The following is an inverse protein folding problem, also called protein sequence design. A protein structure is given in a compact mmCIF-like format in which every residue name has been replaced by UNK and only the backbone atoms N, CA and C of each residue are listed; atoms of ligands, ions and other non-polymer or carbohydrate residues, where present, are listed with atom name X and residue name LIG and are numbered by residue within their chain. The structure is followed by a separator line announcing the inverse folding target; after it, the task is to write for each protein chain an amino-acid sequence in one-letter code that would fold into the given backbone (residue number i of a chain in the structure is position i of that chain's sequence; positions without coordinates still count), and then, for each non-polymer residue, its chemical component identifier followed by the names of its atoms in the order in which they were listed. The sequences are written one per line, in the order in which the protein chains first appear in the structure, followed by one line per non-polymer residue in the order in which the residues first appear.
data_IF_630919280857
#
_entry.id   IF_630919280857
#
_cell.length_a   1.000
_cell.length_b   1.000
_cell.length_c   1.000
_cell.angle_alpha   90.00
_cell.angle_beta   90.00
_cell.angle_gamma   90.00
#
_symmetry.space_group_name_H-M   'P 1'
#
loop_
_entity.id
_entity.type
_entity.pdbx_description
1 polymer ?
#
# COMPACT_ATOMS: atom_id res chain seq x y z
N UNK A 1 -32.36 12.63 -2.97
CA UNK A 1 -31.63 11.18 -3.12
C UNK A 1 -30.01 11.41 -3.62
N UNK A 2 -29.32 11.23 -3.12
CA UNK A 2 -27.65 11.44 -3.40
C UNK A 2 -27.53 10.42 -3.69
N UNK A 3 -27.18 10.27 -5.13
CA UNK A 3 -26.39 9.11 -5.85
C UNK A 3 -25.19 9.27 -5.85
N UNK A 4 -24.60 8.47 -5.14
CA UNK A 4 -23.24 7.80 -5.08
C UNK A 4 -22.76 7.46 -6.17
N UNK A 5 -22.54 8.54 -7.37
CA UNK A 5 -21.66 8.12 -8.60
C UNK A 5 -20.36 7.68 -8.25
N UNK A 6 -20.31 6.66 -8.02
CA UNK A 6 -18.80 5.88 -8.38
C UNK A 6 -18.19 5.76 -9.59
N UNK A 7 -17.77 6.10 -10.57
CA UNK A 7 -17.25 5.42 -11.91
C UNK A 7 -16.96 4.34 -11.85
N UNK A 8 -17.37 3.13 -12.90
CA UNK A 8 -17.49 1.57 -12.97
C UNK A 8 -15.75 0.82 -12.70
N UNK A 9 -14.63 1.87 -12.76
CA UNK A 9 -13.42 1.49 -12.73
C UNK A 9 -12.05 2.80 -12.36
N UNK A 10 -11.76 2.33 -11.33
CA UNK A 10 -10.65 3.40 -10.88
C UNK A 10 -8.91 3.60 -10.81
N UNK A 11 -8.32 4.10 -11.30
CA UNK A 11 -6.77 4.10 -11.24
C UNK A 11 -6.68 5.33 -10.60
N UNK A 12 -5.94 5.40 -9.51
CA UNK A 12 -6.00 6.56 -8.55
C UNK A 12 -4.47 6.81 -8.05
N UNK A 13 -4.41 8.03 -7.46
CA UNK A 13 -3.14 8.59 -7.21
C UNK A 13 -3.25 8.19 -5.31
N UNK A 14 -2.74 7.55 -4.63
CA UNK A 14 -3.06 7.53 -3.50
C UNK A 14 -2.81 8.90 -2.45
N UNK A 15 -3.44 9.28 -2.18
CA UNK A 15 -3.27 10.57 -1.28
C UNK A 15 -3.12 10.07 -0.02
N UNK A 16 -2.32 10.96 1.15
CA UNK A 16 -2.74 10.83 2.57
C UNK A 16 -1.52 9.92 2.55
N UNK A 17 -0.72 9.01 2.13
CA UNK A 17 0.22 8.48 2.33
C UNK A 17 -0.25 6.76 3.62
N UNK A 18 0.36 6.77 4.57
CA UNK A 18 0.35 5.28 5.80
C UNK A 18 -1.03 5.78 6.14
N UNK A 19 -2.02 6.33 6.74
CA UNK A 19 -3.42 6.85 6.84
C UNK A 19 -4.52 6.24 5.83
N UNK A 20 -3.86 5.87 4.59
CA UNK A 20 -4.86 5.12 3.95
C UNK A 20 -4.76 3.80 3.99
N UNK A 21 -3.38 3.23 4.15
CA UNK A 21 -3.40 2.13 4.55
C UNK A 21 -3.55 1.71 5.54
N UNK A 22 -3.47 2.21 7.07
CA UNK A 22 -4.12 1.81 8.23
C UNK A 22 -5.30 2.08 7.82
N UNK A 23 -6.32 2.85 7.13
CA UNK A 23 -7.52 2.47 6.95
C UNK A 23 -8.03 1.47 6.23
N UNK A 24 -7.27 0.63 4.71
CA UNK A 24 -7.39 -0.27 4.26
C UNK A 24 -7.37 -1.52 4.82
N UNK A 25 -6.31 -1.78 5.92
CA UNK A 25 -5.50 -2.81 6.27
C UNK A 25 -5.02 -2.15 8.11
N UNK A 26 -6.21 -2.22 8.93
CA UNK A 26 -6.33 -1.90 10.24
C UNK A 26 -5.06 -2.88 11.05
N UNK A 27 -5.31 -3.97 10.64
CA UNK A 27 -4.51 -5.12 11.31
C UNK A 27 -2.86 -5.10 10.76
N UNK A 28 -2.88 -4.38 9.31
CA UNK A 28 -1.59 -5.05 8.53
C UNK A 28 -2.15 -5.88 8.25
N UNK A 29 -3.24 -6.61 7.24
CA UNK A 29 -3.31 -7.39 6.77
C UNK A 29 -4.12 -7.23 5.61
N UNK A 30 -4.18 -7.94 5.08
CA UNK A 30 -4.44 -8.04 3.65
C UNK A 30 -5.81 -9.02 3.72
N UNK A 31 -6.68 -8.63 2.99
CA UNK A 31 -7.77 -9.86 2.97
C UNK A 31 -8.56 -9.89 1.33
N UNK A 32 -9.56 -10.87 1.24
CA UNK A 32 -10.21 -11.23 0.17
C UNK A 32 -10.62 -9.84 -0.44
N UNK A 33 -10.65 -8.87 0.03
CA UNK A 33 -11.28 -7.58 -0.94
C UNK A 33 -10.55 -6.58 -1.09
N UNK A 34 -9.10 -6.73 -0.60
CA UNK A 34 -8.26 -5.91 -0.74
C UNK A 34 -6.46 -6.83 -0.50
N UNK A 35 -5.61 -6.26 -1.14
CA UNK A 35 -4.40 -6.55 -1.24
C UNK A 35 -3.47 -5.58 -1.28
N UNK A 36 -2.01 -5.83 -1.38
CA UNK A 36 -1.20 -4.10 -1.07
C UNK A 36 0.37 -4.93 -1.90
N UNK A 37 0.95 -4.11 -3.03
CA UNK A 37 2.26 -5.08 -3.71
C UNK A 37 2.93 -3.76 -3.52
N UNK A 38 4.43 -4.12 -2.76
CA UNK A 38 5.35 -3.05 -2.47
C UNK A 38 6.18 -3.14 -3.34
N UNK A 39 7.31 -2.24 -3.83
CA UNK A 39 8.33 -2.31 -4.74
C UNK A 39 8.63 -2.39 -5.95
N UNK A 40 7.31 -1.66 -6.50
CA UNK A 40 6.73 -1.34 -7.73
C UNK A 40 7.42 -0.35 -8.53
N UNK A 41 8.08 -0.37 -9.34
CA UNK A 41 8.81 0.77 -10.23
C UNK A 41 7.15 0.96 -11.12
N UNK A 42 7.00 2.63 -11.24
CA UNK A 42 6.38 2.98 -12.29
C UNK A 42 7.27 4.37 -12.77
N UNK A 43 6.51 5.70 -13.46
CA UNK A 43 6.88 6.51 -13.85
C UNK A 43 7.29 7.17 -12.62
N UNK A 44 6.88 7.14 -11.11
CA UNK A 44 7.37 7.77 -9.98
C UNK A 44 7.88 6.67 -8.78
N UNK A 45 7.88 6.00 -9.01
CA UNK A 45 8.20 4.63 -7.90
C UNK A 45 9.79 3.96 -8.00
N UNK A 46 10.07 4.13 -6.96
CA UNK A 46 11.75 2.60 -6.81
C UNK A 46 11.07 1.73 -6.57
N UNK A 47 12.23 0.34 -7.02
CA UNK A 47 12.52 -0.68 -6.78
C UNK A 47 12.77 -1.25 -5.05
N UNK A 48 12.86 -0.17 -4.41
CA UNK A 48 13.42 0.08 -2.75
C UNK A 48 12.30 -1.11 -2.41
N UNK A 49 12.73 -2.11 -1.49
CA UNK A 49 11.97 -2.98 -0.62
C UNK A 49 12.26 -2.40 0.43
N UNK A 50 11.19 -2.88 1.38
CA UNK A 50 10.92 -2.26 3.01
C UNK A 50 12.29 -2.47 3.69
N UNK A 51 13.15 -3.21 3.53
CA UNK A 51 14.30 -3.59 4.16
C UNK A 51 15.32 -3.00 3.41
N UNK A 52 15.41 -2.07 2.70
CA UNK A 52 16.37 -1.64 1.73
C UNK A 52 16.13 0.16 2.13
N UNK A 53 14.34 0.15 2.63
CA UNK A 53 14.50 1.40 2.98
C UNK A 53 14.31 1.44 4.63
N UNK A 54 13.99 0.73 4.64
CA UNK A 54 14.57 0.56 6.73
C UNK A 54 15.76 0.58 6.73
N UNK A 55 16.83 0.13 6.50
CA UNK A 55 18.58 0.17 6.33
C UNK A 55 18.66 1.55 6.10
N UNK A 56 17.84 2.45 5.59
CA UNK A 56 18.39 4.00 5.14
C UNK A 56 17.59 4.75 6.61
N UNK A 57 16.34 4.37 7.41
CA UNK A 57 15.80 4.80 8.35
C UNK A 57 17.02 5.52 9.44
N UNK A 58 17.87 5.92 9.11
CA UNK A 58 18.70 6.68 10.09
C UNK A 58 18.22 8.01 10.36
N UNK A 59 18.31 8.31 11.22
CA UNK A 59 17.63 9.78 12.05
C UNK A 59 16.64 10.44 11.76
N UNK A 60 15.35 9.94 12.14
CA UNK A 60 14.16 11.25 12.44
C UNK A 60 13.68 11.07 11.08
N UNK A 61 14.04 11.21 9.92
CA UNK A 61 13.42 11.56 8.98
C UNK A 61 12.83 10.32 7.92
N UNK A 62 11.53 10.09 7.62
CA UNK A 62 10.80 9.72 6.99
C UNK A 62 11.04 8.94 5.65
N UNK A 63 10.93 8.01 5.19
CA UNK A 63 11.92 7.50 3.78
C UNK A 63 10.64 7.22 2.60
N UNK A 64 10.76 7.24 1.31
CA UNK A 64 9.44 7.36 0.60
C UNK A 64 9.82 5.73 0.29
N UNK A 65 8.07 5.10 0.23
CA UNK A 65 8.03 3.35 -0.10
C UNK A 65 6.71 3.64 -1.08
N UNK A 66 7.20 3.28 -2.28
CA UNK A 66 6.23 2.87 -3.38
C UNK A 66 5.40 1.84 -3.12
N UNK A 67 4.05 2.07 -3.05
CA UNK A 67 2.67 0.57 -2.95
C UNK A 67 1.94 1.04 -3.93
N UNK A 68 0.67 -0.22 -4.81
CA UNK A 68 0.37 -0.41 -5.76
C UNK A 68 -0.89 -1.28 -4.55
N UNK A 69 -2.07 -0.81 -4.08
CA UNK A 69 -3.25 -1.22 -3.48
C UNK A 69 -4.44 -1.54 -4.34
N UNK A 70 -4.98 -3.33 -4.39
CA UNK A 70 -5.59 -3.58 -5.22
C UNK A 70 -6.80 -3.81 -4.53
N UNK A 71 -7.77 -3.51 -5.45
CA UNK A 71 -9.60 -3.80 -4.58
C UNK A 71 -10.43 -4.14 -5.51
N UNK A 72 -10.35 -5.63 -5.90
CA UNK A 72 -10.99 -6.12 -6.65
C UNK A 72 -11.98 -6.24 -6.94
N UNK A 73 -12.82 -5.74 -6.14
CA UNK A 73 -14.27 -6.18 -5.73
C UNK A 73 -14.79 -4.93 -6.02
N UNK A 74 -14.27 -4.06 -6.37
CA UNK A 74 -14.46 -2.33 -6.41
C UNK A 74 -13.92 -1.86 -7.93
N UNK A 75 -12.91 -2.78 -8.78
CA UNK A 75 -12.31 -2.59 -9.73
C UNK A 75 -11.31 -1.30 -9.68
N UNK A 76 -10.62 -1.20 -8.59
CA UNK A 76 -9.76 -0.16 -8.44
C UNK A 76 -8.57 -0.02 -7.90
N UNK A 77 -7.60 0.62 -7.92
CA UNK A 77 -6.46 0.86 -7.73
C UNK A 77 -5.81 1.72 -7.09
N UNK A 78 -5.43 1.85 -6.23
CA UNK A 78 -4.59 3.31 -5.76
C UNK A 78 -2.86 3.20 -5.92
N UNK A 79 -2.14 4.06 -6.59
CA UNK A 79 -0.50 3.50 -6.70
C UNK A 79 -0.13 5.06 -6.24
N UNK A 80 1.21 5.08 -5.68
CA UNK A 80 1.94 6.09 -5.53
C UNK A 80 3.39 6.01 -4.22
N UNK A 81 3.92 6.70 -3.44
CA UNK A 81 4.79 6.67 -2.58
C UNK A 81 3.85 6.89 -1.19
N UNK A 82 4.30 6.38 0.11
CA UNK A 82 3.64 6.88 0.95
C UNK A 82 5.22 7.14 1.95
N UNK A 83 4.93 7.71 3.03
CA UNK A 83 6.19 8.27 3.89
C UNK A 83 6.19 7.36 5.05
N UNK A 84 7.03 6.28 4.89
CA UNK A 84 7.19 5.86 6.00
C UNK A 84 8.36 5.78 7.02
N UNK A 85 8.33 5.75 8.28
CA UNK A 85 9.33 5.86 9.61
C UNK A 85 9.34 3.96 10.12
N UNK A 86 10.73 4.26 11.12
CA UNK A 86 10.89 2.57 11.32
C UNK A 86 9.68 1.88 11.92
N UNK A 87 8.84 2.60 12.84
CA UNK A 87 7.82 1.98 13.59
C UNK A 87 6.95 2.13 12.48
N UNK A 88 6.95 1.78 11.50
CA UNK A 88 5.89 1.08 10.33
C UNK A 88 6.50 -0.27 9.98
N UNK A 89 8.01 -0.29 9.46
CA UNK A 89 8.05 -1.82 9.18
C UNK A 89 7.45 -2.99 9.86
N UNK A 90 7.38 -3.04 10.83
CA UNK A 90 6.76 -4.63 10.75
C UNK A 90 5.07 -4.09 10.71
N UNK A 91 4.67 -4.08 10.40
CA UNK A 91 3.03 -3.19 10.15
C UNK A 91 3.24 -3.77 8.31
N UNK A 92 4.25 -3.23 7.49
CA UNK A 92 4.48 -3.41 6.22
C UNK A 92 4.65 -4.67 5.84
N UNK A 93 5.98 -5.12 6.64
CA UNK A 93 6.13 -6.70 6.48
C UNK A 93 5.38 -7.79 6.63
N UNK A 94 4.34 -7.00 7.93
CA UNK A 94 3.39 -8.89 8.21
C UNK A 94 2.17 -8.14 6.32
N UNK A 95 2.19 -6.81 6.20
CA UNK A 95 0.67 -6.69 5.41
C UNK A 95 1.31 -7.13 3.95
N UNK A 96 2.27 -7.33 3.89
CA UNK A 96 3.53 -7.69 2.58
C UNK A 96 3.07 -9.29 2.36
N UNK A 97 3.60 -9.73 3.94
CA UNK A 97 2.93 -11.51 4.25
C UNK A 97 1.77 -12.12 4.08
N UNK A 98 0.41 -11.16 4.51
CA UNK A 98 -0.47 -11.36 4.09
C UNK A 98 -1.13 -10.77 2.61
N UNK A 99 -0.79 -9.97 1.89
CA UNK A 99 -1.02 -9.46 0.69
C UNK A 99 -0.37 -10.92 -0.25
N UNK A 100 0.94 -11.41 0.18
CA UNK A 100 1.00 -12.22 -0.87
C UNK A 100 0.17 -13.78 -1.09
N UNK A 101 -0.34 -13.94 0.64
CA UNK A 101 -1.46 -14.70 0.42
C UNK A 101 -2.28 -14.71 -0.58
N UNK A 102 -3.05 -13.50 -0.23
CA UNK A 102 -4.05 -13.33 -0.88
C UNK A 102 -3.87 -13.19 -2.52
N UNK A 103 -3.31 -12.66 -3.18
CA UNK A 103 -2.44 -12.99 -4.40
C UNK A 103 -2.18 -14.04 -4.99
N UNK A 104 -1.41 -15.26 -4.35
CA UNK A 104 -1.74 -16.60 -4.67
C UNK A 104 -2.66 -17.50 -4.65
N UNK A 105 -3.39 -16.76 -4.34
CA UNK A 105 -5.02 -17.80 -3.54
C UNK A 105 -5.00 -18.57 -2.66
N UNK A 106 -3.91 -18.58 -1.34
CA UNK A 106 -3.54 -19.05 -0.62
C UNK A 106 -4.09 -18.69 0.95
#
# INVERSE_FOLDING_TARGET
MNVFAMPAYEVVKLTDGMDVLRSLFPEGEANALNFVMFSTSGTHGSYLTIEEVAASLGSDEPSKLTVLVIQPRVVRLLYGEIEITADDVPYLQNLRESSKRVFAGQ
#
